data_IF_081996899001
#
_entry.id   IF_081996899001
#
_cell.length_a   1.000
_cell.length_b   1.000
_cell.length_c   1.000
_cell.angle_alpha   90.00
_cell.angle_beta   90.00
_cell.angle_gamma   90.00
#
_symmetry.space_group_name_H-M   'P 1'
#
loop_
_entity.id
_entity.type
_entity.pdbx_description
1 polymer ?
#
# COMPACT_ATOMS: atom_id res chain seq x y z
N UNK A 1 -24.90 50.18 24.80
CA UNK A 1 -23.50 49.25 23.63
C UNK A 1 -22.77 48.34 25.43
N UNK A 2 -23.25 47.31 25.22
CA UNK A 2 -22.17 46.73 26.49
C UNK A 2 -21.41 45.86 25.19
N UNK A 3 -20.07 46.76 25.28
CA UNK A 3 -19.04 46.23 24.50
C UNK A 3 -18.53 44.92 25.81
N UNK A 4 -18.89 43.97 25.17
CA UNK A 4 -18.07 42.48 25.71
C UNK A 4 -16.89 42.35 25.41
N UNK A 5 -16.19 43.05 25.55
CA UNK A 5 -14.60 42.60 25.32
C UNK A 5 -13.62 41.73 26.21
N UNK A 6 -14.39 40.69 26.62
CA UNK A 6 -13.70 39.55 26.78
C UNK A 6 -12.27 38.81 25.55
N UNK A 7 -11.55 39.38 26.08
CA UNK A 7 -10.51 39.25 25.13
C UNK A 7 -10.03 37.71 26.23
N UNK A 8 -9.27 36.69 25.22
CA UNK A 8 -8.51 35.62 25.85
C UNK A 8 -7.36 35.64 26.56
N UNK A 9 -8.06 35.00 27.72
CA UNK A 9 -7.03 35.28 28.65
C UNK A 9 -5.66 34.62 28.81
N UNK A 10 -4.22 34.91 29.17
CA UNK A 10 -3.28 34.40 29.14
C UNK A 10 -3.31 32.40 29.29
N UNK A 11 -4.49 32.43 30.34
CA UNK A 11 -4.23 31.15 30.77
C UNK A 11 -5.27 30.28 30.07
N UNK A 12 -5.98 30.86 29.05
CA UNK A 12 -7.18 30.33 27.89
C UNK A 12 -5.92 30.09 27.33
N UNK A 13 -5.16 30.35 26.14
CA UNK A 13 -4.00 31.09 25.67
C UNK A 13 -3.27 29.35 26.35
N UNK A 14 -2.67 29.03 26.92
CA UNK A 14 -2.02 28.30 27.49
C UNK A 14 -2.73 26.42 27.69
N UNK A 15 -4.13 26.72 27.67
CA UNK A 15 -4.91 25.36 27.94
C UNK A 15 -5.43 25.14 26.74
N UNK A 16 -5.59 25.81 25.58
CA UNK A 16 -5.82 26.00 24.17
C UNK A 16 -4.37 24.78 23.60
N UNK A 17 -3.45 25.92 24.05
CA UNK A 17 -2.44 25.45 23.33
C UNK A 17 -2.05 23.77 23.93
N UNK A 18 -2.10 23.63 25.19
CA UNK A 18 -1.55 22.29 25.67
C UNK A 18 -2.78 21.13 24.71
N UNK A 19 -4.23 21.28 24.62
CA UNK A 19 -4.68 20.91 23.96
C UNK A 19 -4.53 20.37 22.38
N UNK A 20 -4.16 21.63 22.24
CA UNK A 20 -3.63 21.64 20.68
C UNK A 20 -2.05 20.57 20.56
N UNK A 21 -1.09 20.80 21.19
CA UNK A 21 -0.36 19.85 21.40
C UNK A 21 -0.92 17.97 21.81
N UNK A 22 -1.99 17.84 22.89
CA UNK A 22 -2.17 16.64 22.79
C UNK A 22 -2.54 16.27 21.29
N UNK A 23 -3.64 16.92 20.34
CA UNK A 23 -4.07 16.71 19.25
C UNK A 23 -3.20 16.26 18.53
N UNK A 24 -2.11 16.96 18.17
CA UNK A 24 -1.17 17.00 17.38
C UNK A 24 -0.40 15.57 17.65
N UNK A 25 0.00 15.16 18.75
CA UNK A 25 0.66 13.81 19.22
C UNK A 25 -0.30 12.79 18.98
N UNK A 26 -1.62 12.92 18.96
CA UNK A 26 -2.51 11.72 18.63
C UNK A 26 -3.20 11.81 16.71
N UNK A 27 -3.19 12.69 16.30
CA UNK A 27 -3.75 12.40 15.17
C UNK A 27 -2.71 12.38 14.03
N UNK A 28 -1.74 13.26 14.50
CA UNK A 28 -0.42 12.99 13.14
C UNK A 28 -0.05 11.52 13.09
N UNK A 29 0.28 10.86 14.25
CA UNK A 29 0.76 9.49 13.82
C UNK A 29 0.05 8.52 13.59
N UNK A 30 -1.51 8.65 14.02
CA UNK A 30 -2.45 7.88 13.60
C UNK A 30 -3.00 8.08 11.89
N UNK A 31 -2.60 8.92 11.30
CA UNK A 31 -3.20 9.57 9.86
C UNK A 31 -1.39 9.21 9.37
N UNK A 32 -0.67 9.37 9.76
CA UNK A 32 0.57 8.71 9.63
C UNK A 32 0.34 7.22 9.44
N UNK A 33 0.49 6.23 10.22
CA UNK A 33 -0.26 4.62 10.03
C UNK A 33 -0.85 4.40 8.88
N UNK A 34 -2.08 5.46 9.26
CA UNK A 34 -3.12 4.81 8.29
C UNK A 34 -3.35 5.28 6.85
N UNK A 35 -2.03 6.35 5.98
CA UNK A 35 -1.74 5.78 5.13
C UNK A 35 -0.79 5.07 4.38
N UNK A 36 -0.16 4.51 5.57
CA UNK A 36 0.93 3.39 5.60
C UNK A 36 0.18 2.38 4.68
N UNK A 37 -1.07 2.20 5.73
CA UNK A 37 -1.58 1.10 5.92
C UNK A 37 -2.50 0.72 4.38
N UNK A 38 -3.14 1.90 3.58
CA UNK A 38 -3.65 2.32 2.68
C UNK A 38 -2.75 1.95 1.57
N UNK A 39 -1.32 2.24 1.67
CA UNK A 39 -0.50 2.70 0.54
C UNK A 39 -0.14 0.73 0.42
N UNK A 40 0.15 0.05 1.51
CA UNK A 40 0.07 -1.39 1.44
C UNK A 40 -1.39 -2.26 0.64
N UNK A 41 -1.95 -1.90 1.02
CA UNK A 41 -3.57 -2.29 0.59
C UNK A 41 -3.17 -2.15 -0.91
N UNK A 42 -3.39 -1.10 -1.54
CA UNK A 42 -3.22 -0.59 -2.82
C UNK A 42 -1.96 -1.49 -3.65
N UNK A 43 -0.69 -1.45 -2.91
CA UNK A 43 -0.01 -2.43 -3.57
C UNK A 43 -0.38 -3.86 -3.71
N UNK A 44 -0.69 -4.30 -2.66
CA UNK A 44 -1.02 -5.65 -2.76
C UNK A 44 -2.30 -5.78 -3.76
N UNK A 45 -2.83 -4.96 -3.98
CA UNK A 45 -4.33 -4.83 -5.10
C UNK A 45 -3.75 -4.61 -6.12
N UNK A 46 -2.63 -3.55 -6.70
CA UNK A 46 -2.15 -3.64 -8.07
C UNK A 46 -0.60 -4.94 -8.08
N UNK A 47 -0.58 -5.50 -7.24
CA UNK A 47 0.17 -7.05 -7.45
C UNK A 47 -1.01 -8.26 -8.39
N UNK A 48 -2.09 -8.35 -7.42
CA UNK A 48 -3.04 -9.13 -7.91
C UNK A 48 -3.55 -8.92 -9.04
N UNK A 49 -3.74 -7.56 -9.27
CA UNK A 49 -4.38 -7.14 -10.40
C UNK A 49 -3.41 -7.62 -12.11
N UNK A 50 -2.17 -7.57 -11.41
CA UNK A 50 -0.84 -8.02 -12.16
C UNK A 50 -1.03 -9.41 -12.40
N UNK A 51 -0.86 -10.01 -11.68
CA UNK A 51 -0.86 -11.77 -11.21
C UNK A 51 -2.07 -12.30 -12.09
N UNK A 52 -3.10 -11.57 -12.06
CA UNK A 52 -4.66 -11.90 -12.72
C UNK A 52 -4.09 -11.68 -14.23
N UNK A 53 -4.13 -10.42 -14.64
CA UNK A 53 -3.90 -10.35 -16.32
C UNK A 53 -2.58 -10.90 -16.56
N UNK A 54 -1.38 -11.64 -16.11
CA UNK A 54 -0.22 -12.43 -16.49
C UNK A 54 -0.75 -14.51 -16.54
N UNK A 55 -1.44 -14.69 -15.51
CA UNK A 55 -2.46 -16.23 -15.64
C UNK A 55 -3.29 -15.95 -16.96
N UNK A 56 -4.15 -14.38 -17.57
CA UNK A 56 -4.52 -14.75 -18.23
C UNK A 56 -4.19 -14.78 -19.44
N UNK A 57 -3.12 -14.03 -19.67
CA UNK A 57 -1.93 -14.35 -20.63
C UNK A 57 -1.40 -15.64 -21.36
N UNK A 58 -1.06 -16.08 -20.13
CA UNK A 58 -0.26 -17.45 -19.71
C UNK A 58 -1.35 -18.32 -20.68
N UNK A 59 -2.62 -18.16 -20.36
CA UNK A 59 -3.73 -19.37 -20.54
C UNK A 59 -4.20 -19.10 -22.08
N UNK A 60 -4.08 -17.52 -22.47
CA UNK A 60 -4.17 -16.86 -24.35
C UNK A 60 -3.27 -17.35 -25.06
N UNK A 61 -1.88 -16.55 -24.13
CA UNK A 61 -1.13 -16.63 -25.64
C UNK A 61 0.27 -17.39 -24.81
N UNK A 62 0.24 -18.40 -24.42
CA UNK A 62 1.62 -18.89 -23.73
C UNK A 62 3.24 -18.51 -24.30
N UNK A 63 3.08 -18.30 -25.70
CA UNK A 63 4.26 -17.94 -26.51
C UNK A 63 4.87 -16.11 -26.17
N UNK A 64 3.25 -15.20 -25.85
CA UNK A 64 4.00 -13.85 -25.65
C UNK A 64 4.00 -13.49 -24.05
N UNK A 65 4.11 -14.93 -22.82
CA UNK A 65 4.24 -14.47 -21.94
C UNK A 65 5.68 -14.61 -21.32
N UNK A 66 6.07 -13.81 -20.93
CA UNK A 66 7.63 -13.10 -20.35
C UNK A 66 7.80 -13.11 -18.68
N UNK A 67 8.67 -13.74 -18.44
CA UNK A 67 9.15 -13.51 -16.68
C UNK A 67 9.99 -12.36 -16.56
N UNK A 68 10.05 -11.62 -16.12
CA UNK A 68 10.95 -10.36 -15.78
C UNK A 68 9.94 -9.14 -14.97
N UNK A 69 10.74 -7.91 -15.18
CA UNK A 69 10.27 -6.67 -14.18
C UNK A 69 9.26 -5.77 -15.01
N UNK A 70 7.99 -6.12 -14.49
CA UNK A 70 6.90 -5.20 -14.74
C UNK A 70 6.51 -3.71 -13.92
N UNK A 71 6.25 -2.39 -14.57
CA UNK A 71 6.03 -1.29 -13.75
C UNK A 71 4.47 -1.49 -13.90
N UNK A 72 3.88 -1.31 -12.81
CA UNK A 72 2.19 -0.52 -12.77
C UNK A 72 2.32 0.57 -11.58
N UNK A 73 1.65 1.60 -12.33
CA UNK A 73 1.41 3.00 -11.28
C UNK A 73 2.72 3.30 -10.76
N UNK A 74 3.91 3.21 -11.63
CA UNK A 74 5.40 3.53 -11.48
C UNK A 74 6.01 2.92 -10.30
N UNK A 75 5.57 1.59 -9.89
CA UNK A 75 6.20 0.70 -9.21
C UNK A 75 6.62 -0.79 -9.76
N UNK A 76 7.55 -1.25 -9.55
CA UNK A 76 8.18 -2.34 -10.08
C UNK A 76 7.40 -3.56 -9.79
N UNK A 77 7.38 -4.36 -9.75
CA UNK A 77 6.94 -5.72 -9.58
C UNK A 77 7.62 -6.97 -10.49
N UNK A 78 8.42 -7.99 -10.17
CA UNK A 78 8.93 -8.95 -10.71
C UNK A 78 8.10 -10.57 -11.10
N UNK A 79 7.73 -10.64 -12.05
CA UNK A 79 6.77 -11.72 -12.37
C UNK A 79 7.78 -12.76 -13.12
N UNK A 80 7.57 -14.09 -12.06
CA UNK A 80 8.48 -14.96 -12.31
C UNK A 80 7.48 -16.60 -12.56
N UNK A 81 7.31 -17.36 -13.41
CA UNK A 81 6.89 -19.28 -13.22
C UNK A 81 7.94 -19.80 -12.24
N UNK A 82 7.14 -19.88 -11.13
CA UNK A 82 8.10 -21.07 -9.85
C UNK A 82 7.22 -22.87 -10.34
N UNK A 83 8.00 -23.93 -10.80
CA UNK A 83 8.06 -24.94 -10.60
C UNK A 83 8.02 -25.23 -8.87
N UNK A 84 6.87 -25.60 -8.25
CA UNK A 84 7.65 -26.44 -6.97
C UNK A 84 6.45 -27.39 -7.17
N UNK A 85 7.41 -28.68 -6.46
CA UNK A 85 6.50 -29.92 -5.93
C UNK A 85 4.87 -30.34 -7.05
N UNK A 86 6.00 -30.28 -8.10
CA UNK A 86 5.05 -30.57 -9.41
C UNK A 86 3.75 -29.48 -9.72
N UNK A 87 3.50 -28.91 -9.51
CA UNK A 87 2.60 -27.51 -9.53
C UNK A 87 3.49 -26.20 -10.10
N UNK A 88 2.85 -25.77 -11.26
CA UNK A 88 3.17 -24.17 -12.19
C UNK A 88 2.29 -23.48 -11.43
N UNK A 89 3.25 -22.54 -10.81
CA UNK A 89 2.81 -21.41 -10.54
C UNK A 89 3.46 -19.99 -10.89
N UNK A 90 2.23 -18.91 -11.51
CA UNK A 90 2.47 -17.82 -11.35
C UNK A 90 2.70 -16.98 -10.26
N UNK A 91 3.98 -16.31 -9.74
CA UNK A 91 4.33 -15.67 -8.68
C UNK A 91 4.45 -14.24 -9.19
N UNK A 92 4.19 -12.98 -8.53
CA UNK A 92 4.47 -11.68 -8.57
C UNK A 92 5.14 -11.63 -7.41
N UNK A 93 6.36 -10.94 -7.41
CA UNK A 93 7.29 -10.44 -6.13
C UNK A 93 7.27 -9.10 -6.30
N UNK A 94 7.78 -8.35 -5.24
CA UNK A 94 7.74 -6.93 -4.45
C UNK A 94 8.41 -6.80 -3.69
N UNK A 95 9.10 -5.44 -3.95
CA UNK A 95 9.55 -5.17 -2.60
C UNK A 95 9.13 -4.15 -1.96
N UNK A 96 9.00 -3.81 -0.53
CA UNK A 96 8.38 -3.01 0.14
C UNK A 96 9.16 -2.70 1.48
N UNK A 97 9.41 -1.41 1.79
CA UNK A 97 10.23 -1.01 2.77
C UNK A 97 11.37 -2.07 3.16
N UNK A 98 12.09 -2.73 2.30
CA UNK A 98 13.12 -3.96 2.46
C UNK A 98 12.56 -5.69 3.34
N UNK A 99 11.01 -5.49 3.00
CA UNK A 99 10.45 -6.47 3.05
C UNK A 99 9.82 -7.34 1.54
N UNK A 100 10.58 -8.43 1.25
CA UNK A 100 9.97 -8.89 0.18
C UNK A 100 8.56 -9.25 0.35
N UNK A 101 7.82 -9.77 -0.76
CA UNK A 101 6.38 -9.86 -0.55
C UNK A 101 6.12 -10.98 -1.85
N UNK A 102 5.33 -12.03 -1.75
CA UNK A 102 5.15 -12.28 -3.29
C UNK A 102 3.60 -12.92 -3.27
N UNK A 103 2.93 -12.96 -4.49
CA UNK A 103 1.48 -13.57 -4.17
C UNK A 103 1.46 -14.81 -5.66
N UNK A 104 1.28 -15.68 -5.31
CA UNK A 104 1.01 -16.83 -6.37
C UNK A 104 -0.11 -17.24 -6.70
N UNK A 105 -0.01 -17.90 -7.99
CA UNK A 105 -0.99 -18.70 -8.36
C UNK A 105 -1.02 -19.74 -9.31
N UNK A 106 -1.69 -20.78 -8.57
CA UNK A 106 -1.24 -22.26 -9.64
C UNK A 106 -2.10 -21.99 -10.45
N UNK A 107 -1.19 -22.64 -11.65
CA UNK A 107 -1.62 -23.10 -12.90
C UNK A 107 -2.02 -24.53 -13.30
N UNK A 108 -3.27 -24.47 -13.23
CA UNK A 108 -3.84 -26.21 -13.13
C UNK A 108 -3.81 -26.59 -14.95
N UNK A 109 -3.27 -27.15 -15.42
CA UNK A 109 -3.38 -27.75 -17.25
C UNK A 109 -4.53 -28.16 -17.33
#
# INVERSE_FOLDING_TARGET
MIGNEKGFTFIEAVISLNLLIIFCIMIVPSMSLFLQEKDNITISHMADDLLTDMVHLYFMNREDFKEGFYTKNGREFFVIINARNNFNSICVTWTDRKKESEICEEIKE
#
